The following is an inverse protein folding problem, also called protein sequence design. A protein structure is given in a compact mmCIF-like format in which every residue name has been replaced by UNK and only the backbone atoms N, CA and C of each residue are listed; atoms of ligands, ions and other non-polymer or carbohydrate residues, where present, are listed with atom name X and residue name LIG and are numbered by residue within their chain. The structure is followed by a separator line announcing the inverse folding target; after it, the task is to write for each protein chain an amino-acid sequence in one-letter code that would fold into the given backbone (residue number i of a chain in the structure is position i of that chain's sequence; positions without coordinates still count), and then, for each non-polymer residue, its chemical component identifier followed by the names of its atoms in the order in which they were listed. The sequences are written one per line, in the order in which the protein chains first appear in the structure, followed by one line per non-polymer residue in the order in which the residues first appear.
data_IF_788812504843
#
_entry.id   IF_788812504843
#
_cell.length_a   1.000
_cell.length_b   1.000
_cell.length_c   1.000
_cell.angle_alpha   90.00
_cell.angle_beta   90.00
_cell.angle_gamma   90.00
#
_symmetry.space_group_name_H-M   'P 1'
#
loop_
_entity.id
_entity.type
_entity.pdbx_description
1 polymer ?
#
# COMPACT_ATOMS: atom_id res chain seq x y z
N UNK A 1 21.16 -8.49 -3.11
CA UNK A 1 20.38 -8.47 -2.14
C UNK A 1 20.28 -9.16 -0.92
N UNK A 2 20.29 -8.77 0.20
CA UNK A 2 19.63 -9.67 1.38
C UNK A 2 18.25 -9.63 1.89
N UNK A 3 18.02 -10.69 1.80
CA UNK A 3 16.57 -10.68 1.59
C UNK A 3 15.49 -10.28 3.09
N UNK A 4 14.68 -9.63 3.25
CA UNK A 4 14.33 -9.13 4.84
C UNK A 4 13.36 -10.48 4.98
N UNK A 5 13.78 -10.81 6.25
CA UNK A 5 12.98 -11.98 6.43
C UNK A 5 11.73 -11.83 6.60
N UNK A 6 10.50 -12.35 5.87
CA UNK A 6 8.93 -11.98 6.49
C UNK A 6 8.56 -11.70 7.82
N UNK A 7 9.18 -12.38 9.06
CA UNK A 7 8.47 -12.52 10.50
C UNK A 7 8.42 -10.60 10.33
N UNK A 8 9.72 -9.71 9.78
CA UNK A 8 9.64 -8.09 9.94
C UNK A 8 8.39 -7.75 8.96
N UNK A 9 7.92 -7.94 8.12
CA UNK A 9 6.84 -7.15 7.70
C UNK A 9 5.86 -6.64 8.37
N UNK A 10 5.50 -7.70 9.33
CA UNK A 10 4.48 -6.96 10.27
C UNK A 10 4.59 -5.73 11.34
N UNK A 11 5.99 -5.89 12.26
CA UNK A 11 6.54 -4.88 13.01
C UNK A 11 7.11 -3.58 11.81
N UNK A 12 7.45 -4.21 10.71
CA UNK A 12 7.57 -3.01 10.08
C UNK A 12 5.92 -2.26 9.26
N UNK A 13 5.15 -2.90 9.08
CA UNK A 13 4.02 -2.49 8.98
C UNK A 13 3.17 -1.75 10.34
N UNK A 14 3.62 -1.85 11.06
CA UNK A 14 3.19 -1.14 12.74
C UNK A 14 3.71 0.53 12.61
N UNK A 15 5.15 0.27 11.94
CA UNK A 15 5.74 1.44 12.38
C UNK A 15 5.40 2.19 11.46
N UNK A 16 5.11 2.07 9.71
CA UNK A 16 4.87 2.65 8.73
C UNK A 16 3.67 3.22 8.78
N UNK A 17 2.55 2.71 9.38
CA UNK A 17 1.25 2.80 9.47
C UNK A 17 0.86 4.06 10.83
N UNK A 18 2.13 4.33 11.45
CA UNK A 18 1.85 5.21 12.64
C UNK A 18 2.84 6.41 11.89
N UNK A 19 3.52 6.71 10.58
CA UNK A 19 3.62 7.75 9.52
C UNK A 19 2.74 7.82 9.03
N UNK A 20 2.00 7.68 8.27
CA UNK A 20 0.74 7.87 7.57
C UNK A 20 -0.13 9.02 7.63
N UNK A 21 -0.30 10.35 7.24
CA UNK A 21 -1.63 11.23 7.71
C UNK A 21 -3.06 10.72 7.39
N UNK A 22 -3.58 11.24 8.81
CA UNK A 22 -5.21 11.04 8.39
C UNK A 22 -5.74 11.18 7.21
N UNK A 23 -6.45 10.30 6.47
CA UNK A 23 -6.62 10.51 4.89
C UNK A 23 -8.10 9.93 4.74
N UNK A 24 -8.76 10.62 4.07
CA UNK A 24 -10.43 10.46 3.78
C UNK A 24 -10.23 9.08 3.07
N UNK A 25 -11.77 8.77 2.36
CA UNK A 25 -11.58 7.43 2.32
C UNK A 25 -11.64 7.71 0.72
N UNK A 26 -12.58 9.26 0.76
CA UNK A 26 -12.37 9.81 -0.45
C UNK A 26 -11.94 10.67 -1.10
N UNK A 27 -11.64 11.45 -2.49
CA UNK A 27 -10.91 12.54 -2.57
C UNK A 27 -11.70 13.45 -2.71
N UNK A 28 -10.87 13.99 -1.57
CA UNK A 28 -11.52 15.54 -0.90
C UNK A 28 -12.11 16.01 -2.04
N UNK A 29 -11.31 17.09 -2.97
CA UNK A 29 -11.30 17.96 -4.03
C UNK A 29 -12.16 16.57 -5.23
N UNK A 30 -12.72 15.95 -4.94
CA UNK A 30 -14.25 15.29 -5.74
C UNK A 30 -15.40 16.01 -5.59
N UNK A 31 -16.66 16.42 -6.95
CA UNK A 31 -17.47 16.83 -6.29
C UNK A 31 -18.24 16.24 -6.08
N UNK A 32 -18.76 15.07 -6.16
CA UNK A 32 -19.47 14.10 -5.15
C UNK A 32 -18.84 13.29 -4.17
N UNK A 33 -17.39 13.50 -4.02
CA UNK A 33 -17.30 12.85 -2.75
C UNK A 33 -17.17 11.31 -2.52
N UNK A 34 -18.11 10.29 -3.78
CA UNK A 34 -18.36 9.03 -3.03
C UNK A 34 -17.57 8.44 -4.74
N UNK A 35 -16.90 9.03 -5.56
CA UNK A 35 -16.34 8.33 -6.99
C UNK A 35 -14.66 7.93 -6.40
N UNK A 36 -14.92 6.53 -6.42
CA UNK A 36 -13.68 6.02 -6.35
C UNK A 36 -12.91 5.82 -4.87
N UNK A 37 -13.30 4.94 -3.85
CA UNK A 37 -12.65 4.47 -2.54
C UNK A 37 -11.41 4.62 -2.75
N UNK A 38 -10.30 5.12 -1.86
CA UNK A 38 -9.25 4.87 -1.67
C UNK A 38 -8.98 3.38 -1.40
N UNK A 39 -7.57 2.72 -1.94
CA UNK A 39 -7.56 1.61 -1.85
C UNK A 39 -6.55 1.40 -0.07
N UNK A 40 -7.03 0.41 0.28
CA UNK A 40 -6.44 0.10 2.13
C UNK A 40 -4.85 0.22 1.96
N UNK A 41 -4.42 1.03 3.32
CA UNK A 41 -3.10 1.54 3.35
C UNK A 41 -2.44 0.15 3.33
N UNK A 42 -2.58 -1.29 3.94
CA UNK A 42 -1.83 -2.34 4.32
C UNK A 42 -1.98 -2.58 2.55
N UNK A 43 -2.81 -3.03 1.51
CA UNK A 43 -2.84 -3.25 0.70
C UNK A 43 -2.08 -2.53 -0.04
N UNK A 44 -1.82 -1.48 -0.20
CA UNK A 44 -0.96 -0.86 -0.92
C UNK A 44 0.75 -1.28 -0.31
N UNK A 45 0.94 -1.21 1.21
CA UNK A 45 2.02 -1.87 1.36
C UNK A 45 2.41 -3.35 0.96
N UNK A 46 1.75 -4.24 1.24
CA UNK A 46 2.18 -5.53 1.08
C UNK A 46 2.07 -5.81 -0.39
N UNK A 47 1.73 -5.01 -1.39
CA UNK A 47 2.02 -4.72 -2.79
C UNK A 47 3.45 -4.16 -3.23
N UNK A 48 3.95 -2.95 -2.24
CA UNK A 48 4.98 -2.66 -2.52
C UNK A 48 6.34 -3.37 -1.90
N UNK A 49 6.08 -4.19 -0.71
CA UNK A 49 7.37 -5.46 -0.18
C UNK A 49 6.81 -5.85 -1.88
N UNK A 50 5.86 -6.77 -2.40
CA UNK A 50 6.28 -7.57 -3.62
C UNK A 50 7.20 -6.94 -4.85
N UNK A 51 6.76 -5.68 -4.82
CA UNK A 51 8.11 -5.12 -6.13
C UNK A 51 8.87 -4.99 -5.22
N UNK A 52 9.56 -4.27 -4.14
CA UNK A 52 10.67 -4.87 -3.23
C UNK A 52 11.45 -5.86 -3.44
N UNK A 53 10.90 -7.20 -3.00
CA UNK A 53 11.66 -8.54 -2.97
C UNK A 53 11.44 -9.21 -3.89
N UNK A 54 10.15 -8.82 -5.19
CA UNK A 54 10.43 -9.72 -6.63
C UNK A 54 11.54 -8.73 -7.78
N UNK A 55 11.46 -7.77 -7.36
CA UNK A 55 11.93 -6.82 -8.45
C UNK A 55 10.90 -6.47 -9.68
N UNK A 56 9.51 -6.82 -9.32
CA UNK A 56 8.50 -6.96 -10.23
C UNK A 56 7.86 -5.20 -10.22
N UNK A 57 7.66 -4.81 -11.74
CA UNK A 57 6.58 -3.65 -12.22
C UNK A 57 5.20 -3.71 -11.51
N UNK A 58 5.08 -1.97 -11.30
CA UNK A 58 3.54 -1.98 -10.39
C UNK A 58 2.46 -2.57 -11.17
N UNK A 59 2.61 -2.38 -12.52
CA UNK A 59 1.80 -2.98 -13.65
C UNK A 59 1.66 -4.61 -13.39
N UNK A 60 2.59 -5.31 -13.44
CA UNK A 60 3.08 -7.00 -12.93
C UNK A 60 1.78 -7.36 -11.54
N UNK A 61 1.86 -6.15 -10.80
CA UNK A 61 1.52 -6.22 -9.39
C UNK A 61 -0.06 -5.93 -9.33
N UNK A 62 -0.19 -5.22 -10.27
CA UNK A 62 -2.03 -4.66 -10.44
C UNK A 62 -2.46 -5.72 -10.26
N UNK A 63 -3.65 -5.44 -9.48
CA UNK A 63 -4.90 -6.77 -9.44
C UNK A 63 -5.96 -6.07 -10.99
N UNK A 64 -6.67 -7.26 -11.27
CA UNK A 64 -6.91 -7.13 -12.40
C UNK A 64 -8.60 -6.22 -11.93
N UNK A 65 -8.75 -4.75 -12.09
CA UNK A 65 -9.64 -3.86 -11.45
C UNK A 65 -10.91 -4.31 -12.47
#
# INVERSE_FOLDING_TARGET
MPAVPASLIEPLWVQFAALLPDRSVYQPTHPLGCQRRRVDDRIVFDKLVEVLRFGWSCEAIADAT
#
